data_IF_900386641589
#
_entry.id   IF_900386641589
#
_cell.length_a   1.000
_cell.length_b   1.000
_cell.length_c   1.000
_cell.angle_alpha   90.00
_cell.angle_beta   90.00
_cell.angle_gamma   90.00
#
_symmetry.space_group_name_H-M   'P 1'
#
loop_
_entity.id
_entity.type
_entity.pdbx_description
1 polymer ?
#
# COMPACT_ATOMS: atom_id res chain seq x y z
N UNK A 1 -1.43 12.44 -12.60
CA UNK A 1 -1.93 11.41 -13.55
C UNK A 1 -2.75 10.41 -12.57
N UNK A 2 -3.46 9.78 -13.03
CA UNK A 2 -4.06 8.58 -12.19
C UNK A 2 -4.05 8.26 -10.77
N UNK A 3 -4.69 8.55 -9.61
CA UNK A 3 -3.81 7.55 -8.83
C UNK A 3 -4.03 6.16 -8.87
N UNK A 4 -4.73 5.00 -9.55
CA UNK A 4 -4.15 3.42 -9.90
C UNK A 4 -3.04 3.52 -10.51
N UNK A 5 -2.39 4.41 -11.40
CA UNK A 5 -1.14 4.84 -11.60
C UNK A 5 0.26 5.04 -10.92
N UNK A 6 -0.20 5.81 -9.96
CA UNK A 6 0.65 6.67 -9.43
C UNK A 6 0.81 5.20 -8.01
N UNK A 7 -0.05 4.76 -7.57
CA UNK A 7 0.03 3.10 -6.88
C UNK A 7 0.68 2.28 -7.52
N UNK A 8 0.59 2.10 -8.49
CA UNK A 8 1.22 0.96 -9.60
C UNK A 8 2.72 1.02 -9.42
N UNK A 9 3.14 2.56 -9.41
CA UNK A 9 4.67 2.56 -9.56
C UNK A 9 5.29 2.00 -7.65
N UNK A 10 4.09 2.36 -6.86
CA UNK A 10 4.73 2.20 -5.35
C UNK A 10 4.46 0.86 -5.25
N UNK A 11 3.27 0.11 -5.67
CA UNK A 11 3.45 -1.14 -5.81
C UNK A 11 4.36 -2.18 -6.54
N UNK A 12 4.84 -1.57 -7.61
CA UNK A 12 6.62 -2.30 -7.97
C UNK A 12 7.23 -1.86 -7.14
N UNK A 13 7.93 -0.97 -6.71
CA UNK A 13 8.77 -0.83 -5.88
C UNK A 13 8.13 -1.89 -4.37
N UNK A 14 7.34 -1.89 -3.65
CA UNK A 14 7.34 -2.83 -2.53
C UNK A 14 7.38 -4.29 -3.14
N UNK A 15 6.89 -4.43 -4.50
CA UNK A 15 7.21 -5.77 -4.75
C UNK A 15 8.64 -6.28 -4.89
N UNK A 16 9.62 -5.10 -5.58
CA UNK A 16 11.16 -4.91 -5.67
C UNK A 16 11.53 -5.34 -4.26
N UNK A 17 11.67 -5.02 -3.19
CA UNK A 17 11.81 -4.86 -2.10
C UNK A 17 11.41 -6.23 -1.53
N UNK A 18 10.16 -6.51 -1.48
CA UNK A 18 9.61 -8.18 -0.91
C UNK A 18 10.15 -8.87 -1.96
N UNK A 19 10.41 -9.31 -2.56
CA UNK A 19 11.28 -10.16 -3.95
C UNK A 19 12.70 -9.81 -3.25
N UNK A 20 13.50 -9.48 -2.68
CA UNK A 20 14.68 -9.76 -2.07
C UNK A 20 15.39 -10.71 -0.82
N UNK A 21 13.78 -10.93 -0.24
CA UNK A 21 13.84 -11.71 1.23
C UNK A 21 12.82 -12.74 0.97
N UNK A 22 13.32 -14.09 0.56
CA UNK A 22 12.69 -15.40 0.66
C UNK A 22 11.23 -15.65 1.66
N UNK A 23 10.18 -14.99 1.93
CA UNK A 23 9.31 -15.23 3.27
C UNK A 23 9.25 -16.60 3.96
N UNK A 24 9.93 -17.27 3.07
CA UNK A 24 9.98 -18.53 4.46
C UNK A 24 11.15 -18.33 5.17
N UNK A 25 12.10 -17.73 5.00
CA UNK A 25 13.57 -17.39 5.94
C UNK A 25 12.62 -16.26 7.09
N UNK A 26 11.78 -16.22 6.98
CA UNK A 26 11.40 -14.87 8.15
C UNK A 26 10.72 -15.45 8.77
N UNK A 27 10.92 -14.81 10.31
CA UNK A 27 10.17 -14.97 11.28
C UNK A 27 8.84 -15.20 11.42
N UNK A 28 8.40 -15.86 12.18
CA UNK A 28 6.83 -15.77 11.86
C UNK A 28 6.06 -15.16 12.34
N UNK A 29 6.23 -13.75 12.94
CA UNK A 29 5.87 -12.28 13.16
C UNK A 29 6.06 -11.41 12.10
N UNK A 30 7.16 -11.86 11.12
CA UNK A 30 7.12 -10.64 9.74
C UNK A 30 6.58 -12.05 8.68
N UNK A 31 6.56 -13.03 8.34
CA UNK A 31 5.46 -13.83 7.60
C UNK A 31 4.00 -13.37 7.59
N UNK A 32 3.38 -13.14 8.76
CA UNK A 32 1.86 -12.53 8.68
C UNK A 32 1.83 -11.04 8.31
N UNK A 33 3.38 -10.13 8.84
CA UNK A 33 3.35 -8.72 7.73
C UNK A 33 3.48 -9.00 6.72
N UNK A 34 4.53 -9.30 6.00
CA UNK A 34 4.87 -9.99 4.80
C UNK A 34 3.35 -9.87 4.18
N UNK A 35 2.62 -10.90 4.65
CA UNK A 35 1.30 -11.45 3.46
C UNK A 35 0.41 -9.87 3.81
N UNK A 36 0.34 -9.22 5.01
CA UNK A 36 -0.94 -8.38 4.95
C UNK A 36 -0.12 -7.55 3.77
N UNK A 37 1.22 -6.86 3.75
CA UNK A 37 1.68 -5.37 3.18
C UNK A 37 1.15 -6.36 1.32
N UNK A 38 1.53 -7.41 1.06
CA UNK A 38 0.83 -8.10 -0.07
C UNK A 38 -0.88 -7.99 -0.21
N UNK A 39 -1.91 -8.26 0.72
CA UNK A 39 -2.64 -8.28 0.67
C UNK A 39 -3.41 -6.75 0.97
N UNK A 40 -2.87 -5.77 0.94
CA UNK A 40 -2.88 -4.06 1.10
C UNK A 40 -2.87 -3.78 0.32
N UNK A 41 -2.01 -4.26 -0.51
CA UNK A 41 -1.73 -3.76 -2.05
C UNK A 41 -2.34 -3.48 -2.95
N UNK A 42 -3.01 -5.26 -2.73
CA UNK A 42 -4.16 -5.68 -3.68
C UNK A 42 -5.53 -5.11 -3.36
N UNK A 43 -5.91 -5.10 -1.62
CA UNK A 43 -7.44 -4.10 -1.66
C UNK A 43 -6.82 -2.69 -2.79
N UNK A 44 -5.53 -2.00 -2.15
CA UNK A 44 -5.72 -0.83 -2.72
C UNK A 44 -5.66 -0.31 -4.28
N UNK A 45 -5.12 -1.62 -4.87
CA UNK A 45 -5.64 -1.31 -6.37
C UNK A 45 -7.22 -1.43 -6.53
N UNK A 46 -8.07 -2.50 -5.70
CA UNK A 46 -9.56 -2.29 -6.16
C UNK A 46 -10.06 -0.68 -5.97
N UNK A 47 -9.73 -0.75 -4.51
CA UNK A 47 -10.20 0.58 -3.60
C UNK A 47 -10.09 1.73 -4.57
N UNK A 48 -8.79 2.00 -4.97
CA UNK A 48 -8.40 3.36 -5.71
C UNK A 48 -9.27 3.05 -7.11
N UNK A 49 -8.73 1.73 -7.47
CA UNK A 49 -9.65 1.96 -8.87
C UNK A 49 -11.42 2.33 -8.53
N UNK A 50 -11.77 1.76 -7.52
CA UNK A 50 -13.47 1.90 -7.68
C UNK A 50 -13.62 3.11 -7.29
N UNK A 51 -12.71 3.99 -6.10
CA UNK A 51 -12.81 5.28 -6.11
C UNK A 51 -12.57 6.31 -7.54
N UNK A 52 -11.89 6.18 -7.87
CA UNK A 52 -11.85 6.70 -9.45
C UNK A 52 -13.28 6.33 -10.35
N UNK A 53 -13.68 5.40 -10.79
CA UNK A 53 -14.81 4.87 -11.49
C UNK A 53 -16.17 5.35 -10.48
N UNK A 54 -16.08 6.43 -9.18
CA UNK A 54 -17.44 6.25 -8.76
C UNK A 54 -18.67 7.10 -9.07
N UNK A 55 -19.00 6.81 -9.64
CA UNK A 55 -20.58 7.25 -10.37
C UNK A 55 -20.93 8.54 -9.19
N UNK A 56 -21.02 7.91 -8.15
CA UNK A 56 -21.91 9.09 -6.73
C UNK A 56 -20.66 9.45 -5.88
N UNK A 57 -21.04 10.45 -5.31
CA UNK A 57 -20.43 11.05 -3.85
C UNK A 57 -19.93 10.11 -2.89
N UNK A 58 -21.12 9.40 -2.61
CA UNK A 58 -21.59 8.62 -1.59
C UNK A 58 -20.24 7.54 -1.95
N UNK A 59 -20.43 7.00 -3.18
CA UNK A 59 -19.58 5.50 -3.69
C UNK A 59 -18.26 5.96 -3.25
N UNK A 60 -17.72 7.53 -3.65
CA UNK A 60 -16.55 8.07 -3.81
C UNK A 60 -16.23 8.08 -2.26
N UNK A 61 -16.95 8.86 -1.38
CA UNK A 61 -16.51 8.57 -0.07
C UNK A 61 -16.72 7.29 0.54
N UNK A 62 -17.46 6.18 0.04
CA UNK A 62 -17.15 4.82 1.07
C UNK A 62 -15.34 4.58 0.11
N UNK A 63 -15.53 4.38 -0.76
CA UNK A 63 -13.98 3.80 -1.47
C UNK A 63 -12.98 4.41 -0.73
N UNK A 64 -13.36 5.89 -0.72
CA UNK A 64 -11.92 6.73 0.26
C UNK A 64 -11.74 6.19 1.28
N UNK A 65 -12.80 6.32 2.21
CA UNK A 65 -12.77 5.50 3.44
C UNK A 65 -12.04 4.15 3.53
N UNK A 66 -12.11 3.51 2.78
CA UNK A 66 -11.12 1.89 2.40
C UNK A 66 -10.20 2.11 1.93
N UNK A 67 -10.08 2.56 0.96
CA UNK A 67 -8.56 2.85 0.43
C UNK A 67 -7.37 3.77 1.74
N UNK A 68 -7.82 4.91 2.23
CA UNK A 68 -6.94 5.16 3.43
C UNK A 68 -6.81 4.61 4.79
N UNK A 69 -8.25 3.00 4.93
CA UNK A 69 -7.42 2.13 5.64
C UNK A 69 -6.77 1.59 5.50
N UNK A 70 -7.18 1.30 4.06
CA UNK A 70 -5.50 0.17 3.63
C UNK A 70 -4.25 0.76 3.42
N UNK A 71 -4.70 1.94 3.54
CA UNK A 71 -2.64 2.87 3.11
C UNK A 71 -2.47 2.78 4.38
N UNK A 72 -3.23 3.07 5.52
CA UNK A 72 -2.84 3.29 6.74
C UNK A 72 -2.13 1.86 7.31
N UNK A 73 -2.99 1.01 6.74
CA UNK A 73 -2.36 -0.17 7.02
C UNK A 73 -0.66 -1.07 6.28
N UNK A 74 -1.05 -0.76 5.04
CA UNK A 74 0.50 -0.67 4.45
C UNK A 74 1.60 0.49 5.01
N UNK A 75 1.54 1.38 5.39
CA UNK A 75 2.18 2.13 6.17
C UNK A 75 3.21 1.76 6.90
N UNK A 76 1.83 1.38 7.96
CA UNK A 76 2.06 0.32 9.38
C UNK A 76 3.02 -0.75 9.30
N UNK A 77 2.31 -1.76 8.43
CA UNK A 77 3.24 -3.03 7.90
C UNK A 77 4.48 -3.02 7.17
N UNK A 78 4.93 -1.95 6.35
CA UNK A 78 5.92 -1.30 5.85
C UNK A 78 6.73 -1.29 7.14
N UNK A 79 6.60 -0.35 7.94
CA UNK A 79 7.42 -0.05 9.24
C UNK A 79 7.51 -1.40 9.97
N UNK A 80 6.85 -2.34 10.23
CA UNK A 80 7.01 -3.49 10.85
C UNK A 80 7.89 -4.71 10.32
N UNK A 81 8.72 -4.25 9.25
CA UNK A 81 9.52 -5.40 8.09
C UNK A 81 10.84 -4.59 8.17
N UNK A 82 11.62 -4.21 9.04
CA UNK A 82 12.98 -3.27 8.89
C UNK A 82 14.13 -4.26 8.11
N UNK A 83 14.26 -5.47 8.52
CA UNK A 83 14.96 -6.44 7.88
C UNK A 83 14.33 -6.66 5.55
N UNK A 84 13.10 -5.95 5.50
CA UNK A 84 12.65 -5.96 4.00
C UNK A 84 12.93 -4.63 3.38
N UNK A 85 12.41 -3.78 4.52
CA UNK A 85 12.44 -2.21 3.76
C UNK A 85 13.61 -1.40 4.61
N UNK A 86 14.49 -1.52 3.53
CA UNK A 86 15.72 -0.50 4.43
C UNK A 86 15.11 1.18 4.70
N UNK A 87 15.72 1.88 5.93
CA UNK A 87 14.77 3.60 5.60
C UNK A 87 14.89 4.15 4.60
N UNK A 88 15.77 4.13 3.46
CA UNK A 88 15.62 4.94 2.34
C UNK A 88 14.30 4.41 1.65
N UNK A 89 13.99 3.20 1.64
CA UNK A 89 12.58 3.01 0.66
C UNK A 89 11.60 3.02 1.96
N UNK A 90 11.30 3.05 3.16
CA UNK A 90 10.68 3.46 3.99
C UNK A 90 10.23 4.99 3.80
N UNK A 91 11.57 5.80 3.54
CA UNK A 91 10.91 6.92 3.68
C UNK A 91 10.13 7.41 2.13
N UNK A 92 10.88 6.73 1.05
CA UNK A 92 10.18 6.97 -0.29
C UNK A 92 8.83 6.16 -0.45
N UNK A 93 8.52 5.42 0.14
CA UNK A 93 7.47 4.48 0.13
C UNK A 93 6.02 5.36 0.94
N UNK A 94 6.50 6.09 2.33
CA UNK A 94 5.62 6.66 2.97
C UNK A 94 5.37 7.76 2.33
N UNK A 95 6.07 8.23 1.73
CA UNK A 95 5.73 9.91 0.77
C UNK A 95 5.09 9.52 -0.30
N UNK A 96 5.17 8.14 -0.72
CA UNK A 96 3.99 8.14 -1.91
C UNK A 96 2.87 7.80 -1.09
N UNK A 97 3.14 6.78 -0.15
CA UNK A 97 1.43 7.04 0.20
C UNK A 97 1.13 8.12 0.91
N UNK A 98 1.80 9.04 1.50
CA UNK A 98 1.15 10.48 1.83
C UNK A 98 0.88 10.73 0.54
N UNK A 99 1.59 10.94 -0.71
CA UNK A 99 0.60 11.85 -1.74
C UNK A 99 -0.64 10.78 -2.28
N UNK A 100 -0.32 9.73 -2.07
CA UNK A 100 -1.85 9.18 -2.88
C UNK A 100 -2.89 9.53 -1.90
N UNK A 101 -2.42 9.62 -0.22
CA UNK A 101 -3.70 9.56 0.75
C UNK A 101 -3.99 11.17 0.50
N UNK A 102 -3.58 12.37 0.36
CA UNK A 102 -3.66 13.23 0.20
C UNK A 102 -4.73 13.82 -0.79
N UNK A 103 -4.56 13.02 -1.78
CA UNK A 103 -5.45 13.26 -3.00
C UNK A 103 -6.94 12.34 -2.86
N UNK A 104 -6.70 11.25 -2.11
CA UNK A 104 -8.33 11.24 -1.66
C UNK A 104 -9.29 11.64 -0.66
N UNK A 105 -10.38 12.29 -0.91
CA UNK A 105 -11.14 13.21 -0.28
C UNK A 105 -12.29 12.22 0.32
#
# INVERSE_FOLDING_TARGET
MSLGAEFVQLDLHIKACLRLVLRDDLPREDKRTYDQVKLACKELRLDLRDYEYAETRAEQHKWAKLARHNLRALEVSILALPDVFKPVDVAELSAGIDHIRSQIY
#
